data_IF_970223292134
#
_entry.id   IF_970223292134
#
_cell.length_a   1.000
_cell.length_b   1.000
_cell.length_c   1.000
_cell.angle_alpha   90.00
_cell.angle_beta   90.00
_cell.angle_gamma   90.00
#
_symmetry.space_group_name_H-M   'P 1'
#
loop_
_entity.id
_entity.type
_entity.pdbx_description
1 polymer ?
#
# COMPACT_ATOMS: atom_id res chain seq x y z
N UNK A 1 64.34 21.90 -36.29
CA UNK A 1 63.12 22.42 -37.17
C UNK A 1 61.74 21.66 -36.03
N UNK A 2 61.35 22.95 -34.64
CA UNK A 2 61.19 24.25 -35.03
C UNK A 2 60.41 25.17 -36.01
N UNK A 3 59.75 25.14 -36.19
CA UNK A 3 58.75 26.69 -36.49
C UNK A 3 57.29 26.28 -36.27
N UNK A 4 56.92 26.92 -35.04
CA UNK A 4 56.53 28.77 -34.93
C UNK A 4 54.78 28.56 -35.40
N UNK A 5 53.79 28.73 -34.25
CA UNK A 5 52.62 30.37 -34.56
C UNK A 5 52.07 30.11 -32.94
N UNK A 6 51.69 30.23 -31.82
CA UNK A 6 51.84 31.89 -31.99
C UNK A 6 50.11 32.10 -32.55
N UNK A 7 49.57 32.88 -31.99
CA UNK A 7 48.61 33.92 -30.70
C UNK A 7 47.88 33.69 -31.04
N UNK A 8 46.61 33.66 -29.73
CA UNK A 8 46.11 34.95 -29.10
C UNK A 8 44.70 35.08 -29.14
N UNK A 9 43.70 35.30 -27.99
CA UNK A 9 42.47 36.28 -27.81
C UNK A 9 41.53 35.86 -28.25
N UNK A 10 40.60 35.91 -27.46
CA UNK A 10 39.31 36.66 -27.12
C UNK A 10 38.05 35.85 -26.33
N UNK A 11 37.85 36.53 -25.08
CA UNK A 11 36.80 36.67 -24.59
C UNK A 11 35.30 36.58 -24.81
N UNK A 12 34.32 35.84 -24.85
CA UNK A 12 33.11 36.75 -25.19
C UNK A 12 32.13 35.93 -23.87
N UNK A 13 31.78 36.96 -22.80
CA UNK A 13 30.56 36.82 -21.40
C UNK A 13 28.86 36.55 -22.48
N UNK A 14 28.43 35.82 -21.56
CA UNK A 14 27.13 35.73 -21.86
C UNK A 14 26.52 35.64 -20.11
N UNK A 15 26.42 36.22 -19.63
CA UNK A 15 25.13 37.37 -18.78
C UNK A 15 24.39 35.98 -18.33
N UNK A 16 23.98 36.53 -17.16
CA UNK A 16 22.95 35.82 -15.74
C UNK A 16 21.83 36.38 -16.35
N UNK A 17 20.78 35.63 -16.17
CA UNK A 17 19.79 36.26 -16.25
C UNK A 17 18.44 35.53 -15.25
N UNK A 18 18.16 36.05 -14.10
CA UNK A 18 17.02 35.34 -13.08
C UNK A 18 15.59 35.23 -13.67
N UNK A 19 15.59 34.11 -13.05
CA UNK A 19 14.01 33.51 -12.64
C UNK A 19 12.68 34.22 -13.13
N UNK A 20 11.62 33.63 -13.85
CA UNK A 20 10.74 33.87 -13.13
C UNK A 20 10.48 31.82 -13.20
N UNK A 21 9.85 31.35 -12.27
CA UNK A 21 9.39 30.00 -12.52
C UNK A 21 8.04 30.48 -11.78
N UNK A 22 6.76 30.30 -12.47
CA UNK A 22 5.56 30.57 -12.40
C UNK A 22 5.25 29.24 -12.12
N UNK A 23 5.38 28.81 -10.42
CA UNK A 23 4.91 27.76 -10.19
C UNK A 23 3.63 27.45 -10.06
N UNK A 24 2.84 27.09 -11.55
CA UNK A 24 1.56 26.78 -11.39
C UNK A 24 1.26 25.41 -10.53
N UNK A 25 0.64 25.94 -9.25
CA UNK A 25 0.07 24.41 -8.43
C UNK A 25 -1.08 23.28 -9.33
N UNK A 26 -0.50 22.12 -8.94
CA UNK A 26 -1.09 21.32 -9.69
C UNK A 26 -2.11 20.72 -8.22
N UNK A 27 -2.97 21.01 -9.26
CA UNK A 27 -3.98 20.64 -7.55
C UNK A 27 -4.77 19.27 -7.85
N UNK A 28 -3.88 18.37 -7.11
CA UNK A 28 -3.77 16.88 -6.69
C UNK A 28 -5.58 16.55 -6.49
N UNK A 29 -6.64 17.71 -6.02
CA UNK A 29 -8.14 16.92 -5.84
C UNK A 29 -8.82 16.36 -6.62
N UNK A 30 -8.15 16.15 -7.95
CA UNK A 30 -9.00 15.60 -9.25
C UNK A 30 -8.53 14.49 -9.26
N UNK A 31 -7.51 13.89 -8.82
CA UNK A 31 -7.23 12.25 -9.34
C UNK A 31 -7.87 11.34 -8.22
N UNK A 32 -9.02 11.74 -7.72
CA UNK A 32 -9.64 10.56 -7.05
C UNK A 32 -10.85 10.11 -7.71
N UNK A 33 -10.37 9.22 -8.39
CA UNK A 33 -11.45 8.06 -9.37
C UNK A 33 -12.53 7.25 -8.99
N UNK A 34 -13.36 7.93 -7.95
CA UNK A 34 -14.20 6.70 -7.65
C UNK A 34 -14.42 5.94 -8.58
N UNK A 35 -14.53 4.51 -9.07
CA UNK A 35 -14.94 3.39 -9.77
C UNK A 35 -16.45 3.74 -9.89
N UNK A 36 -16.97 3.17 -11.22
CA UNK A 36 -18.25 3.79 -11.59
C UNK A 36 -19.21 3.02 -11.04
N UNK A 37 -19.01 2.30 -10.66
CA UNK A 37 -19.93 0.93 -10.18
C UNK A 37 -20.78 1.17 -8.78
N UNK A 38 -20.53 2.45 -8.15
CA UNK A 38 -21.22 3.19 -6.95
C UNK A 38 -22.48 3.84 -7.38
N UNK A 39 -23.09 3.39 -8.88
CA UNK A 39 -24.49 4.74 -9.19
C UNK A 39 -25.82 4.01 -8.73
N UNK A 40 -26.39 3.15 -7.57
CA UNK A 40 -27.17 2.39 -6.99
C UNK A 40 -27.94 2.67 -5.52
N UNK A 41 -27.38 2.98 -4.67
CA UNK A 41 -27.68 3.82 -3.53
C UNK A 41 -27.73 4.83 -3.18
N UNK A 42 -29.53 4.40 -2.85
CA UNK A 42 -30.09 5.70 -2.70
C UNK A 42 -29.97 6.41 -1.50
N UNK A 43 -29.61 7.54 -0.75
CA UNK A 43 -28.66 7.77 0.00
C UNK A 43 -30.37 8.10 1.11
N UNK A 44 -30.44 6.91 2.61
CA UNK A 44 -31.02 7.32 3.21
C UNK A 44 -30.05 8.44 4.16
N UNK A 45 -31.09 9.87 4.04
CA UNK A 45 -30.66 10.77 4.97
C UNK A 45 -30.78 10.37 6.37
N UNK A 46 -29.38 10.05 7.15
CA UNK A 46 -29.73 9.95 8.49
C UNK A 46 -29.25 11.63 8.89
N UNK A 47 -30.79 11.52 9.80
CA UNK A 47 -30.19 13.30 10.57
C UNK A 47 -29.81 13.26 12.21
N UNK A 48 -28.76 13.29 11.68
CA UNK A 48 -27.44 13.28 12.48
C UNK A 48 -26.58 14.21 12.45
N UNK A 49 -25.60 14.99 13.44
CA UNK A 49 -24.78 15.32 13.71
C UNK A 49 -23.71 14.41 12.83
N UNK A 50 -22.21 14.97 11.75
CA UNK A 50 -21.74 14.22 11.57
C UNK A 50 -20.64 13.88 12.58
N UNK A 51 -20.93 12.23 12.70
CA UNK A 51 -19.58 12.14 14.10
C UNK A 51 -18.18 12.76 13.96
N UNK A 52 -17.14 12.91 15.11
CA UNK A 52 -16.55 12.78 15.14
C UNK A 52 -15.49 13.07 13.59
N UNK A 53 -15.37 12.02 13.34
CA UNK A 53 -14.36 11.75 12.29
C UNK A 53 -15.31 11.13 11.00
N UNK A 54 -15.92 12.18 10.58
CA UNK A 54 -16.94 11.51 9.29
C UNK A 54 -16.61 13.94 8.64
N UNK A 55 -16.92 14.26 9.11
CA UNK A 55 -16.33 15.87 8.31
C UNK A 55 -15.11 15.19 7.80
N UNK A 56 -15.16 15.47 6.07
CA UNK A 56 -13.97 15.38 5.44
C UNK A 56 -13.09 16.42 5.27
N UNK A 57 -14.08 18.01 5.11
CA UNK A 57 -13.48 19.26 5.03
C UNK A 57 -12.38 19.65 5.69
N UNK A 58 -12.22 19.30 6.75
CA UNK A 58 -10.64 19.53 7.69
C UNK A 58 -9.79 18.53 8.08
N UNK A 59 -8.77 18.27 7.18
CA UNK A 59 -7.97 17.32 7.54
C UNK A 59 -6.67 17.79 7.57
N UNK A 60 -5.93 18.07 9.34
CA UNK A 60 -5.16 18.36 9.75
C UNK A 60 -4.02 16.99 9.25
N UNK A 61 -3.07 17.30 8.19
CA UNK A 61 -1.84 16.66 8.04
C UNK A 61 -1.30 16.18 9.57
N UNK A 62 -0.87 14.68 9.68
CA UNK A 62 0.00 14.43 10.69
C UNK A 62 1.61 15.16 10.29
N UNK A 63 2.07 15.66 11.35
CA UNK A 63 3.20 16.15 11.46
C UNK A 63 4.76 15.05 10.90
N UNK A 64 4.20 13.36 11.43
CA UNK A 64 5.34 12.62 11.04
C UNK A 64 4.45 11.22 11.47
N UNK A 65 5.01 10.10 11.56
CA UNK A 65 4.17 8.48 11.52
C UNK A 65 3.83 8.27 12.54
N UNK A 66 4.15 8.95 14.13
CA UNK A 66 4.05 8.95 15.30
C UNK A 66 3.35 9.67 15.50
N UNK A 67 2.40 10.81 15.33
CA UNK A 67 1.02 11.61 15.08
C UNK A 67 0.32 11.05 14.16
N UNK A 68 0.28 10.23 13.07
CA UNK A 68 -0.52 9.24 12.06
C UNK A 68 -1.01 8.96 13.26
N UNK A 69 -0.19 7.78 13.91
CA UNK A 69 -0.68 6.66 14.74
C UNK A 69 -1.49 6.72 16.04
N UNK A 70 -1.07 8.20 16.67
CA UNK A 70 -2.10 8.76 17.62
C UNK A 70 -3.63 8.78 17.05
N UNK A 71 -3.49 9.27 15.79
CA UNK A 71 -5.10 9.69 15.50
C UNK A 71 -5.50 8.64 15.27
N UNK A 72 -4.96 7.82 14.33
CA UNK A 72 -5.63 6.37 13.92
C UNK A 72 -6.27 5.52 15.57
N UNK A 73 -5.57 5.77 16.51
CA UNK A 73 -6.25 5.17 17.68
C UNK A 73 -7.27 6.20 18.16
N UNK A 74 -7.18 7.22 17.89
CA UNK A 74 -8.63 8.19 18.25
C UNK A 74 -9.52 7.84 16.79
N UNK A 75 -9.51 8.11 16.10
CA UNK A 75 -10.66 7.60 15.36
C UNK A 75 -10.78 6.38 15.00
N UNK A 76 -10.22 5.13 15.21
CA UNK A 76 -10.89 3.73 15.74
C UNK A 76 -11.17 3.37 16.73
N UNK A 77 -11.15 4.51 18.08
CA UNK A 77 -11.80 4.17 19.21
C UNK A 77 -13.57 4.44 19.12
N UNK A 78 -13.71 5.61 18.25
CA UNK A 78 -15.75 5.02 17.61
C UNK A 78 -15.44 3.29 16.75
N UNK A 79 -16.37 2.80 16.94
CA UNK A 79 -17.32 2.15 16.11
C UNK A 79 -17.66 2.41 14.73
N UNK A 80 -18.18 3.65 14.61
CA UNK A 80 -18.55 3.71 12.87
C UNK A 80 -17.22 4.40 12.60
N UNK A 81 -16.45 3.96 11.93
CA UNK A 81 -15.26 4.20 10.94
C UNK A 81 -15.59 4.75 9.55
N UNK A 82 -15.29 6.20 8.93
CA UNK A 82 -15.80 6.66 8.14
C UNK A 82 -14.44 6.22 7.09
N UNK A 83 -14.69 5.12 6.09
CA UNK A 83 -13.69 4.92 5.02
C UNK A 83 -12.65 6.02 4.88
N UNK A 84 -13.73 7.00 4.37
CA UNK A 84 -13.03 8.42 3.17
C UNK A 84 -12.08 9.00 4.04
N UNK A 85 -12.56 9.70 5.48
CA UNK A 85 -11.92 9.63 6.29
C UNK A 85 -10.47 9.18 6.75
N UNK A 86 -10.40 7.48 7.09
CA UNK A 86 -9.44 7.26 7.08
C UNK A 86 -8.50 7.27 6.26
N UNK A 87 -9.08 6.84 4.73
CA UNK A 87 -8.10 6.93 3.81
C UNK A 87 -7.40 8.57 3.48
N UNK A 88 -8.45 9.34 3.64
CA UNK A 88 -7.68 10.84 3.59
C UNK A 88 -6.92 11.26 4.36
N UNK A 89 -6.68 10.45 6.35
CA UNK A 89 -5.66 10.87 6.79
C UNK A 89 -4.66 10.43 6.49
N UNK A 90 -4.71 9.08 6.20
CA UNK A 90 -3.47 8.43 5.96
C UNK A 90 -2.66 9.17 4.66
N UNK A 91 -3.69 9.46 3.50
CA UNK A 91 -3.09 10.04 2.53
C UNK A 91 -2.46 11.65 2.88
N UNK A 92 -3.08 11.99 3.63
CA UNK A 92 -2.21 13.39 4.09
C UNK A 92 -0.71 13.67 5.20
N UNK A 93 -0.58 12.55 5.54
CA UNK A 93 0.69 12.01 6.10
C UNK A 93 1.55 11.80 4.74
N UNK A 94 2.88 13.08 5.01
CA UNK A 94 3.92 13.30 3.90
C UNK A 94 4.67 12.00 4.58
N UNK A 95 5.17 11.06 3.68
CA UNK A 95 6.24 10.06 3.75
C UNK A 95 7.47 10.38 4.13
N UNK A 96 8.22 9.98 5.15
CA UNK A 96 9.71 10.60 5.47
C UNK A 96 10.47 9.34 5.91
N UNK A 97 11.00 9.03 5.52
CA UNK A 97 12.16 7.62 5.59
C UNK A 97 12.15 7.33 6.94
N UNK A 98 12.89 8.57 7.24
CA UNK A 98 13.88 8.77 8.76
C UNK A 98 13.04 7.88 9.82
N UNK A 99 11.53 8.24 9.63
CA UNK A 99 10.32 7.97 10.56
C UNK A 99 9.98 6.66 10.86
N UNK A 100 10.31 5.66 9.54
CA UNK A 100 9.64 4.42 8.91
C UNK A 100 10.70 3.40 8.62
N UNK A 101 12.34 4.04 8.82
CA UNK A 101 13.06 2.88 8.21
C UNK A 101 13.59 1.67 9.36
N UNK A 102 12.92 2.11 10.51
CA UNK A 102 13.29 0.59 11.70
C UNK A 102 12.46 -0.36 11.51
N UNK A 103 11.41 0.09 10.82
CA UNK A 103 10.37 -1.13 10.46
C UNK A 103 10.33 -1.85 9.27
N UNK A 104 11.04 -0.87 8.47
CA UNK A 104 11.54 -1.35 6.65
C UNK A 104 12.97 -2.62 6.61
N UNK A 105 12.35 -3.79 7.08
CA UNK A 105 13.22 -5.00 6.66
C UNK A 105 12.44 -5.79 5.38
N UNK A 106 13.22 -5.58 4.74
CA UNK A 106 13.67 -6.15 3.36
C UNK A 106 14.12 -7.80 3.99
N UNK A 107 13.33 -8.87 2.83
CA UNK A 107 13.84 -10.19 2.60
C UNK A 107 13.97 -10.18 0.97
N UNK A 108 15.24 -10.93 0.74
CA UNK A 108 15.64 -11.65 -0.76
C UNK A 108 14.26 -12.05 -1.81
N UNK A 109 13.58 -12.61 -1.21
CA UNK A 109 12.93 -13.69 -1.53
C UNK A 109 11.65 -13.95 -2.06
N UNK A 110 10.49 -12.87 -0.86
CA UNK A 110 9.54 -12.45 -0.67
C UNK A 110 9.16 -11.44 0.20
N UNK A 111 8.28 -10.60 -0.15
CA UNK A 111 7.81 -9.32 0.21
C UNK A 111 8.04 -9.08 2.23
N UNK A 112 8.16 -9.09 2.78
CA UNK A 112 7.71 -8.35 4.25
C UNK A 112 6.98 -7.85 4.97
N UNK A 113 5.88 -8.36 5.49
CA UNK A 113 4.89 -7.95 6.68
C UNK A 113 5.72 -7.16 7.94
N UNK A 114 5.88 -6.21 8.25
CA UNK A 114 6.72 -5.65 9.92
C UNK A 114 5.34 -4.94 10.03
N UNK A 115 5.05 -5.63 11.38
CA UNK A 115 4.14 -4.76 12.48
C UNK A 115 4.42 -3.73 13.19
N UNK A 116 4.05 -2.58 12.74
CA UNK A 116 3.84 -0.69 13.45
C UNK A 116 3.40 -0.70 14.42
N UNK A 117 2.35 -1.06 14.58
CA UNK A 117 1.47 -0.68 15.39
C UNK A 117 0.02 -1.95 15.42
N UNK A 118 0.01 -2.44 16.84
CA UNK A 118 -0.92 -3.09 17.02
C UNK A 118 -2.27 -2.37 17.22
N UNK A 119 -2.58 -0.89 16.80
CA UNK A 119 -4.09 -0.30 17.64
C UNK A 119 -4.27 -0.65 18.85
N UNK A 120 -5.70 -0.22 19.16
CA UNK A 120 -5.97 -0.48 20.54
C UNK A 120 -7.27 -1.89 20.24
N UNK A 121 -6.82 -2.78 19.70
CA UNK A 121 -7.79 -4.08 19.59
C UNK A 121 -8.64 -3.80 17.62
N UNK A 122 -8.40 -2.88 17.35
CA UNK A 122 -9.31 -2.43 16.53
C UNK A 122 -8.24 -2.22 15.24
N UNK A 123 -7.61 -2.78 15.16
CA UNK A 123 -6.84 -2.28 13.95
C UNK A 123 -5.21 -2.61 14.12
N UNK A 124 -4.63 -2.83 12.55
CA UNK A 124 -3.48 -3.17 12.89
C UNK A 124 -2.60 -2.33 11.86
N UNK A 125 -1.66 -2.13 11.83
CA UNK A 125 -0.97 -0.89 10.92
C UNK A 125 0.33 -1.64 10.83
N UNK A 126 0.77 -1.91 9.60
CA UNK A 126 2.07 -2.33 9.01
C UNK A 126 2.82 -2.18 7.92
N UNK A 127 3.80 -2.61 7.77
CA UNK A 127 4.93 -1.86 6.82
C UNK A 127 5.33 -2.85 5.62
N UNK A 128 4.36 -2.84 4.79
CA UNK A 128 5.24 -4.23 3.87
C UNK A 128 6.68 -3.21 2.77
N UNK A 129 7.54 -4.49 2.77
CA UNK A 129 8.64 -3.63 1.96
C UNK A 129 9.18 -5.15 0.74
N UNK A 130 8.42 -4.44 -0.94
CA UNK A 130 9.05 -5.32 -1.56
C UNK A 130 10.05 -5.11 -2.31
N UNK A 131 11.10 -5.87 -2.40
CA UNK A 131 12.24 -5.72 -3.11
C UNK A 131 11.75 -5.46 -4.69
N UNK A 132 12.52 -5.53 -5.65
CA UNK A 132 12.73 -5.78 -7.44
C UNK A 132 11.77 -6.67 -7.46
N UNK A 133 10.47 -6.65 -8.64
CA UNK A 133 9.38 -7.56 -9.25
C UNK A 133 9.07 -8.62 -8.16
N UNK A 134 8.61 -8.27 -6.41
CA UNK A 134 7.99 -8.95 -5.60
C UNK A 134 6.82 -8.78 -5.70
N UNK A 135 5.58 -9.46 -5.62
CA UNK A 135 4.52 -9.72 -5.81
C UNK A 135 3.43 -10.32 -4.76
N UNK A 136 2.39 -10.06 -4.50
CA UNK A 136 1.54 -10.93 -3.67
C UNK A 136 0.74 -11.79 -4.18
N UNK A 137 0.18 -12.68 -3.75
CA UNK A 137 -0.63 -13.94 -4.33
C UNK A 137 -1.93 -12.79 -4.76
N UNK A 138 -3.11 -13.50 -5.46
CA UNK A 138 -4.32 -12.94 -5.57
C UNK A 138 -5.15 -12.88 -4.36
N UNK A 139 -5.88 -12.43 -2.96
CA UNK A 139 -6.09 -12.78 -2.29
C UNK A 139 -7.14 -11.74 -1.68
N UNK A 140 -8.12 -12.26 -0.34
CA UNK A 140 -9.03 -11.54 0.24
C UNK A 140 -8.39 -11.14 1.58
N UNK A 141 -9.56 -10.16 2.37
CA UNK A 141 -8.79 -9.23 3.75
C UNK A 141 -9.81 -9.83 4.37
N UNK A 142 -10.55 -10.92 4.90
CA UNK A 142 -11.21 -11.71 6.12
C UNK A 142 -11.96 -10.82 6.49
N UNK A 143 -13.12 -10.10 5.57
CA UNK A 143 -14.16 -9.07 5.95
C UNK A 143 -13.34 -8.03 6.85
N UNK A 144 -12.26 -7.46 6.61
CA UNK A 144 -11.60 -6.40 7.31
C UNK A 144 -11.40 -5.02 6.01
N UNK A 145 -11.70 -3.95 6.70
CA UNK A 145 -11.02 -2.77 6.23
C UNK A 145 -9.64 -3.36 5.42
N UNK A 146 -8.97 -2.22 4.34
CA UNK A 146 -7.59 -2.53 3.97
C UNK A 146 -7.25 -1.21 3.68
N UNK A 147 -6.55 -0.37 4.02
CA UNK A 147 -6.49 0.68 3.27
C UNK A 147 -4.43 0.65 3.30
N UNK A 148 -4.33 0.88 2.09
CA UNK A 148 -2.91 0.67 1.29
C UNK A 148 -2.42 2.33 0.90
N UNK A 149 -1.04 2.51 1.55
CA UNK A 149 -0.09 3.94 1.07
C UNK A 149 0.88 3.77 0.41
N UNK A 150 1.40 3.99 -0.04
CA UNK A 150 2.78 3.67 -0.88
C UNK A 150 3.82 4.90 -0.14
N UNK A 151 4.47 4.26 0.50
CA UNK A 151 5.94 5.10 1.36
C UNK A 151 6.98 5.63 0.79
N UNK A 152 7.11 4.60 -0.05
CA UNK A 152 8.58 5.22 -1.55
C UNK A 152 8.12 4.28 -2.47
N UNK A 153 8.78 4.46 -2.99
CA UNK A 153 8.69 3.77 -5.10
C UNK A 153 7.32 3.93 -5.52
N UNK A 154 7.22 2.80 -6.01
CA UNK A 154 5.69 2.19 -6.69
C UNK A 154 5.06 1.15 -6.70
N UNK A 155 3.71 0.72 -6.49
CA UNK A 155 3.51 -0.58 -6.65
C UNK A 155 1.87 -0.67 -7.61
N UNK A 156 1.90 -1.70 -8.14
CA UNK A 156 0.45 -2.15 -9.22
C UNK A 156 0.04 -2.80 -8.16
N UNK A 157 -1.62 -2.52 -8.53
CA UNK A 157 -2.50 -3.15 -8.16
C UNK A 157 -3.78 -3.54 -8.81
N UNK A 158 -4.00 -5.25 -8.75
CA UNK A 158 -4.51 -5.39 -10.01
C UNK A 158 -5.99 -6.24 -8.99
N UNK A 159 -6.69 -5.61 -9.58
CA UNK A 159 -8.50 -6.39 -9.19
C UNK A 159 -9.23 -7.12 -9.76
N UNK A 160 -9.59 -8.05 -8.90
CA UNK A 160 -10.28 -9.36 -9.58
C UNK A 160 -11.81 -9.78 -8.88
N UNK A 161 -12.71 -10.38 -9.65
CA UNK A 161 -13.23 -10.81 -9.00
C UNK A 161 -13.58 -12.12 -7.94
N UNK A 162 -14.36 -12.07 -7.47
CA UNK A 162 -14.69 -13.80 -6.57
C UNK A 162 -14.82 -14.52 -7.51
N UNK A 163 -14.21 -15.81 -7.70
CA UNK A 163 -14.10 -17.42 -8.05
C UNK A 163 -15.68 -17.34 -8.36
N UNK A 164 -16.44 -17.24 -9.52
CA UNK A 164 -17.87 -18.08 -9.12
C UNK A 164 -18.16 -19.53 -8.82
N UNK A 165 -18.69 -20.73 -8.40
CA UNK A 165 -18.64 -21.76 -8.33
C UNK A 165 -19.37 -22.18 -9.81
N UNK A 166 -18.76 -22.53 -10.64
CA UNK A 166 -18.73 -23.06 -11.76
C UNK A 166 -19.75 -24.37 -12.06
N UNK A 167 -21.16 -23.56 -12.77
CA UNK A 167 -22.24 -24.87 -13.58
C UNK A 167 -21.16 -25.82 -14.35
N UNK A 168 -21.30 -26.94 -14.19
CA UNK A 168 -20.05 -28.13 -14.71
C UNK A 168 -19.93 -28.47 -15.92
N UNK A 169 -20.03 -27.04 -17.07
CA UNK A 169 -19.85 -27.13 -18.52
C UNK A 169 -19.10 -26.44 -18.66
N UNK A 170 -18.43 -25.55 -18.06
CA UNK A 170 -17.62 -24.86 -18.28
C UNK A 170 -16.12 -24.77 -17.97
N UNK A 171 -14.76 -25.09 -18.69
CA UNK A 171 -13.49 -25.26 -18.70
C UNK A 171 -12.74 -24.14 -18.35
N UNK A 172 -13.35 -22.76 -18.34
CA UNK A 172 -13.11 -21.45 -18.34
C UNK A 172 -13.54 -21.17 -16.51
N UNK A 173 -14.36 -22.15 -16.03
CA UNK A 173 -14.06 -21.89 -14.48
C UNK A 173 -13.78 -21.49 -13.20
N UNK A 174 -12.15 -21.90 -13.88
CA UNK A 174 -11.41 -21.64 -13.07
C UNK A 174 -10.30 -20.57 -12.69
N UNK A 175 -10.37 -19.56 -14.12
CA UNK A 175 -9.01 -18.51 -14.10
C UNK A 175 -9.75 -17.57 -13.70
N UNK A 176 -9.14 -16.74 -12.68
CA UNK A 176 -9.56 -15.60 -11.82
C UNK A 176 -9.58 -14.47 -13.22
N UNK A 177 -10.33 -13.72 -13.10
CA UNK A 177 -11.02 -12.59 -13.68
C UNK A 177 -10.38 -11.29 -13.48
N UNK A 178 -9.71 -10.91 -13.56
CA UNK A 178 -9.11 -9.19 -13.34
C UNK A 178 -10.01 -8.52 -13.86
N UNK A 179 -10.53 -7.65 -13.14
CA UNK A 179 -11.42 -6.53 -14.09
C UNK A 179 -10.79 -4.90 -14.04
N UNK A 180 -10.07 -4.96 -13.29
CA UNK A 180 -9.13 -3.55 -13.56
C UNK A 180 -7.42 -3.34 -12.80
N UNK A 181 -6.88 -2.63 -12.95
CA UNK A 181 -5.26 -2.29 -12.43
C UNK A 181 -5.41 -0.99 -12.49
N UNK A 182 -4.83 -0.51 -11.21
CA UNK A 182 -4.13 0.52 -11.01
C UNK A 182 -2.54 1.09 -10.81
N UNK A 183 -1.63 2.04 -10.70
CA UNK A 183 -0.84 1.63 -10.24
C UNK A 183 -0.29 3.54 -9.56
N UNK A 184 0.27 2.84 -8.14
CA UNK A 184 0.24 3.89 -7.63
C UNK A 184 1.56 4.64 -6.85
N UNK A 185 1.65 5.55 -6.85
CA UNK A 185 2.83 6.26 -6.69
C UNK A 185 2.85 6.41 -5.38
N UNK A 186 4.40 6.98 -4.90
CA UNK A 186 4.91 7.96 -3.45
C UNK A 186 3.60 8.80 -3.00
N UNK A 187 3.15 8.45 -1.79
CA UNK A 187 2.06 8.64 -1.03
C UNK A 187 0.92 9.23 -1.31
N UNK A 188 0.68 8.16 -2.43
CA UNK A 188 -0.81 7.99 -2.55
C UNK A 188 -1.52 6.75 -1.81
N UNK A 189 -2.71 6.55 -1.83
CA UNK A 189 -3.24 5.46 -0.81
C UNK A 189 -4.71 5.30 -1.61
N UNK A 190 -4.85 3.34 -1.33
CA UNK A 190 -6.05 2.79 -2.11
C UNK A 190 -6.32 2.52 -0.91
N UNK A 191 -7.65 2.04 -1.21
CA UNK A 191 -9.03 1.20 -0.32
C UNK A 191 -9.56 0.21 -1.06
N UNK A 192 -9.61 -1.11 -0.06
CA UNK A 192 -10.36 -2.53 -1.00
C UNK A 192 -10.84 -2.97 0.77
N UNK A 193 -11.80 -4.25 0.09
CA UNK A 193 -12.46 -4.83 1.37
C UNK A 193 -13.10 -6.14 0.51
N UNK A 194 -13.59 -6.81 1.02
CA UNK A 194 -14.13 -8.44 0.21
C UNK A 194 -15.37 -7.67 -0.81
N UNK A 195 -16.33 -7.13 -0.11
CA UNK A 195 -17.45 -6.14 -0.96
C UNK A 195 -16.90 -5.70 -2.47
N UNK A 196 -15.47 -5.07 -2.27
CA UNK A 196 -15.04 -4.50 -3.57
C UNK A 196 -14.79 -6.06 -4.11
N UNK A 197 -14.00 -6.81 -3.99
CA UNK A 197 -13.36 -7.35 -4.80
C UNK A 197 -11.74 -8.26 -4.01
N UNK A 198 -11.30 -9.21 -5.24
CA UNK A 198 -9.76 -9.61 -4.46
C UNK A 198 -8.79 -8.63 -5.20
N UNK A 199 -7.27 -8.65 -4.57
CA UNK A 199 -6.15 -8.31 -5.13
C UNK A 199 -5.20 -8.78 -5.48
N UNK A 200 -4.02 -8.33 -6.07
CA UNK A 200 -2.49 -8.94 -6.21
C UNK A 200 -2.27 -7.30 -6.40
N UNK A 201 -0.80 -6.82 -5.07
CA UNK A 201 -0.30 -6.00 -4.96
C UNK A 201 1.24 -6.41 -5.79
N UNK A 202 2.08 -5.58 -6.63
CA UNK A 202 3.50 -5.86 -7.43
C UNK A 202 3.98 -4.58 -7.23
N UNK A 203 5.26 -5.06 -6.92
CA UNK A 203 6.70 -3.88 -7.48
C UNK A 203 6.99 -4.06 -8.62
N UNK A 204 6.23 -3.56 -9.70
CA UNK A 204 6.71 -3.97 -11.07
C UNK A 204 8.44 -3.60 -11.26
N UNK A 205 8.54 -2.35 -11.15
CA UNK A 205 10.16 -2.18 -11.05
C UNK A 205 11.09 -3.17 -10.85
N UNK A 206 12.05 -3.07 -11.42
CA UNK A 206 13.38 -4.15 -11.93
C UNK A 206 14.76 -3.55 -10.93
N UNK A 207 14.52 -1.94 -10.42
CA UNK A 207 15.48 -1.55 -10.08
C UNK A 207 15.55 -0.70 -8.88
N UNK A 208 14.05 -0.53 -8.33
CA UNK A 208 13.92 0.13 -7.58
C UNK A 208 12.92 -0.71 -6.46
N UNK A 209 12.95 -0.25 -5.02
CA UNK A 209 12.26 -1.38 -3.93
C UNK A 209 11.15 -0.48 -3.79
N UNK A 210 9.92 -0.94 -3.27
CA UNK A 210 8.84 -0.08 -2.87
C UNK A 210 8.73 -0.79 -1.18
N UNK A 211 8.26 0.26 -0.79
CA UNK A 211 7.61 0.24 0.50
C UNK A 211 5.83 1.06 0.34
N UNK A 212 5.44 0.01 1.39
CA UNK A 212 3.57 0.39 1.54
C UNK A 212 3.20 0.36 2.85
N UNK A 213 2.40 0.91 3.63
CA UNK A 213 2.07 1.10 4.44
C UNK A 213 0.74 0.76 4.57
N UNK A 214 0.01 -0.09 5.39
CA UNK A 214 -0.93 -1.18 5.29
C UNK A 214 -1.69 -0.89 7.27
N UNK A 215 -3.11 -0.69 6.97
CA UNK A 215 -4.02 -0.69 7.97
C UNK A 215 -5.15 -1.64 7.89
N UNK A 216 -5.59 -2.52 8.39
CA UNK A 216 -6.42 -3.52 8.67
C UNK A 216 -7.31 -3.45 9.61
N UNK A 217 -8.66 -3.75 9.39
CA UNK A 217 -9.69 -3.25 10.69
C UNK A 217 -10.89 -4.30 9.89
N UNK A 218 -10.89 -5.15 11.19
CA UNK A 218 -10.34 -5.46 12.52
C UNK A 218 -9.28 -5.78 11.72
N UNK A 219 -8.34 -6.40 12.43
CA UNK A 219 -7.10 -7.44 12.48
C UNK A 219 -7.48 -8.44 12.13
N UNK A 220 -6.91 -9.36 11.80
CA UNK A 220 -7.02 -10.73 11.54
C UNK A 220 -5.61 -11.40 11.04
N UNK A 221 -5.79 -12.73 11.40
CA UNK A 221 -4.60 -13.62 11.24
C UNK A 221 -4.74 -14.84 10.45
N UNK A 222 -5.46 -14.86 9.55
CA UNK A 222 -5.46 -15.91 8.23
C UNK A 222 -6.28 -15.03 7.22
N UNK A 223 -5.83 -15.08 6.28
CA UNK A 223 -7.06 -14.84 5.01
C UNK A 223 -7.00 -15.96 3.43
N UNK A 224 -7.45 -16.00 2.74
CA UNK A 224 -7.60 -16.66 1.55
C UNK A 224 -6.47 -16.35 0.34
N UNK A 225 -5.91 -17.10 -0.04
CA UNK A 225 -4.91 -16.85 -1.42
C UNK A 225 -5.43 -17.59 -2.14
N UNK A 226 -6.09 -17.06 -3.17
CA UNK A 226 -6.05 -17.92 -5.01
C UNK A 226 -5.10 -17.59 -5.83
N UNK A 227 -5.06 -19.22 -6.41
CA UNK A 227 -4.81 -19.65 -7.54
C UNK A 227 -4.88 -18.74 -9.19
N UNK A 228 -4.49 -18.27 -9.95
CA UNK A 228 -4.88 -17.55 -10.75
C UNK A 228 -5.50 -18.31 -11.77
N UNK A 229 -5.13 -19.36 -11.76
CA UNK A 229 -5.34 -20.00 -13.17
C UNK A 229 -6.61 -21.06 -12.67
N UNK A 230 -6.46 -21.61 -11.89
CA UNK A 230 -7.73 -22.62 -11.32
C UNK A 230 -8.71 -21.71 -10.17
N UNK A 231 -8.52 -20.56 -9.83
CA UNK A 231 -9.38 -20.14 -8.67
C UNK A 231 -9.44 -20.63 -7.27
N UNK A 232 -8.66 -21.58 -7.03
CA UNK A 232 -8.86 -22.55 -6.03
C UNK A 232 -8.13 -21.73 -4.86
N UNK A 233 -9.19 -21.66 -3.53
CA UNK A 233 -8.66 -20.99 -2.50
C UNK A 233 -7.70 -22.15 -1.77
N UNK A 234 -6.58 -20.98 -0.90
CA UNK A 234 -5.97 -21.29 0.21
C UNK A 234 -5.72 -20.69 1.22
N UNK A 235 -6.37 -20.97 2.66
CA UNK A 235 -5.45 -20.57 3.53
C UNK A 235 -4.28 -20.60 4.00
N UNK A 236 -4.27 -18.81 4.02
CA UNK A 236 -2.53 -18.48 4.67
C UNK A 236 -2.59 -17.57 6.24
N UNK A 237 -1.65 -18.13 6.75
CA UNK A 237 -1.57 -17.48 8.27
C UNK A 237 -0.73 -16.07 7.94
N UNK A 238 -1.30 -14.89 8.53
CA UNK A 238 -0.68 -13.89 8.01
C UNK A 238 0.46 -13.86 9.23
N UNK A 239 1.64 -13.95 8.98
CA UNK A 239 3.03 -14.18 9.71
C UNK A 239 3.54 -12.69 9.74
N UNK A 240 4.22 -12.09 10.71
CA UNK A 240 5.08 -10.92 10.71
C UNK A 240 6.36 -11.37 10.36
N UNK A 241 6.98 -10.71 9.42
CA UNK A 241 8.87 -10.75 9.64
C UNK A 241 9.25 -9.85 10.66
N UNK A 242 8.85 -8.74 11.25
CA UNK A 242 8.88 -8.25 12.53
C UNK A 242 7.90 -7.38 13.44
N UNK A 243 8.19 -7.12 14.38
CA UNK A 243 7.38 -6.45 15.15
C UNK A 243 8.10 -5.20 15.90
N UNK A 244 7.11 -4.18 15.83
CA UNK A 244 7.79 -2.90 16.70
C UNK A 244 9.21 -2.69 16.32
N UNK A 245 9.87 -3.00 14.92
CA UNK A 245 11.01 -2.95 14.45
C UNK A 245 12.02 -3.94 15.12
N UNK A 246 11.56 -4.87 15.35
CA UNK A 246 12.33 -5.97 16.20
C UNK A 246 11.59 -7.47 15.27
N UNK A 247 13.14 -8.20 14.65
CA UNK A 247 13.04 -9.10 13.97
C UNK A 247 12.29 -10.17 14.48
N UNK A 248 11.44 -10.72 13.99
CA UNK A 248 10.54 -12.14 15.00
C UNK A 248 11.38 -13.20 14.65
N UNK A 249 11.31 -13.98 15.48
CA UNK A 249 11.75 -15.27 15.45
C UNK A 249 11.12 -16.42 14.79
N UNK A 250 11.46 -16.32 13.29
CA UNK A 250 11.06 -17.24 12.56
C UNK A 250 12.01 -18.26 11.91
N UNK A 251 12.13 -19.58 12.48
CA UNK A 251 13.19 -20.15 11.93
C UNK A 251 14.59 -20.80 12.74
N UNK A 252 14.22 -20.49 13.96
CA UNK A 252 15.70 -20.81 15.25
C UNK A 252 14.66 -20.94 16.22
N UNK A 253 14.63 -21.49 17.18
CA UNK A 253 14.25 -21.73 18.42
C UNK A 253 15.89 -22.38 18.74
N UNK A 254 16.82 -21.95 19.53
CA UNK A 254 18.09 -22.56 19.77
C UNK A 254 18.25 -24.36 19.92
N UNK A 255 16.86 -24.30 20.80
CA UNK A 255 16.84 -25.04 21.52
C UNK A 255 15.96 -26.75 20.73
N UNK A 256 15.37 -26.41 19.46
CA UNK A 256 14.62 -26.79 18.74
C UNK A 256 15.30 -26.88 16.68
N UNK A 257 16.09 -27.95 16.50
CA UNK A 257 16.92 -27.93 15.03
C UNK A 257 16.13 -27.96 14.11
N UNK A 258 16.86 -27.68 13.46
CA UNK A 258 16.03 -27.31 11.83
C UNK A 258 15.33 -28.08 10.84
N UNK A 259 13.63 -27.55 11.09
CA UNK A 259 12.78 -27.87 10.49
C UNK A 259 11.60 -27.67 10.56
N UNK A 260 11.08 -26.83 9.52
CA UNK A 260 10.24 -27.31 8.56
C UNK A 260 9.81 -26.01 7.63
N UNK A 261 9.59 -26.34 6.10
CA UNK A 261 9.20 -25.98 5.48
C UNK A 261 8.82 -24.90 4.96
N UNK A 262 10.00 -24.12 3.54
CA UNK A 262 9.54 -23.25 2.54
C UNK A 262 8.67 -23.96 1.34
N UNK A 263 7.58 -23.33 1.27
CA UNK A 263 7.26 -24.05 0.32
C UNK A 263 7.61 -22.84 -0.92
N UNK A 264 8.48 -23.45 -1.66
CA UNK A 264 8.91 -23.15 -3.31
C UNK A 264 8.20 -23.46 -4.33
N UNK A 265 7.74 -22.25 -4.79
CA UNK A 265 6.92 -22.00 -6.75
C UNK A 265 8.49 -22.57 -7.19
N UNK A 266 7.81 -23.56 -8.13
CA UNK A 266 8.64 -24.45 -9.30
C UNK A 266 8.01 -23.22 -10.46
#
# INVERSE_FOLDING_TARGET
>A
MEVMSLSDHANNTTTTTDDQDTGEKMDYSSLCVVSPVCRGLKSLSITGPPGKFSDNSVIVPPANLHELVLRLHEVFESNDISVEYVQRLMTSYTSNRKEWKRFAKFDQFRYTRNLVDAGNGKFNLMILCWNEGQGSSIHSHANSHCFLKVLEGSVKEELYEWPSPGSPDNNMAGVMKKWTEHDYEKDQCTYINDSIGLHRVENRSHVNKAVTLHLYSPPFDECQCFDERTGKATTSKVTFWSKFGRRTPFGRNPELGPGCCVIEKK
#
